data_IF_064724402612
#
_entry.id   IF_064724402612
#
_cell.length_a   1.000
_cell.length_b   1.000
_cell.length_c   1.000
_cell.angle_alpha   90.00
_cell.angle_beta   90.00
_cell.angle_gamma   90.00
#
_symmetry.space_group_name_H-M   'P 1'
#
loop_
_entity.id
_entity.type
_entity.pdbx_description
1 polymer ?
#
# COMPACT_ATOMS: atom_id res chain seq x y z
N UNK A 1 -19.04 9.96 -2.58
CA UNK A 1 -18.26 9.63 -3.16
C UNK A 1 -16.77 10.28 -3.21
N UNK A 2 -16.92 11.56 -2.74
CA UNK A 2 -15.47 12.19 -2.34
C UNK A 2 -14.74 11.28 -1.34
N UNK A 3 -15.22 10.47 -0.05
CA UNK A 3 -15.13 10.50 0.89
C UNK A 3 -14.09 8.93 0.96
N UNK A 4 -14.03 8.51 -0.27
CA UNK A 4 -13.86 6.82 -0.97
C UNK A 4 -12.26 7.74 -1.58
N UNK A 5 -11.73 8.59 -2.05
CA UNK A 5 -10.80 8.94 -2.36
C UNK A 5 -9.71 9.71 -1.27
N UNK A 6 -10.38 9.62 -0.31
CA UNK A 6 -9.55 10.01 1.02
C UNK A 6 -8.82 9.10 1.29
N UNK A 7 -9.37 7.68 1.31
CA UNK A 7 -8.78 6.38 1.82
C UNK A 7 -7.67 5.86 1.04
N UNK A 8 -7.27 6.22 0.28
CA UNK A 8 -6.53 5.89 -0.83
C UNK A 8 -5.50 6.99 -0.91
N UNK A 9 -5.82 7.99 -0.96
CA UNK A 9 -4.92 9.14 -0.36
C UNK A 9 -3.63 8.87 0.79
N UNK A 10 -4.49 8.48 1.50
CA UNK A 10 -3.81 8.09 3.36
C UNK A 10 -3.18 6.87 2.98
N UNK A 11 -2.68 6.34 1.97
CA UNK A 11 -2.13 5.29 1.93
C UNK A 11 -0.53 6.10 1.31
N UNK A 12 0.00 6.54 2.78
CA UNK A 12 1.45 7.34 2.28
C UNK A 12 2.41 6.31 1.65
N UNK A 13 1.99 4.48 1.80
CA UNK A 13 2.71 3.50 1.30
C UNK A 13 3.06 3.07 0.13
N UNK A 14 1.71 3.64 -1.03
CA UNK A 14 1.66 3.43 -2.22
C UNK A 14 2.41 4.65 -2.58
N UNK A 15 2.64 5.53 -2.32
CA UNK A 15 4.01 6.88 -2.70
C UNK A 15 5.34 6.33 -2.31
N UNK A 16 5.39 5.47 -1.07
CA UNK A 16 6.96 5.62 -0.54
C UNK A 16 7.37 4.35 -1.40
N UNK A 17 7.37 3.98 -2.70
CA UNK A 17 8.01 2.83 -3.39
C UNK A 17 9.16 3.59 -4.44
N UNK A 18 9.35 4.72 -4.40
CA UNK A 18 10.86 5.97 -5.45
C UNK A 18 11.80 5.19 -5.11
N UNK A 19 12.14 3.84 -4.56
CA UNK A 19 13.27 2.78 -4.83
C UNK A 19 13.20 1.91 -5.83
N UNK A 20 11.93 1.68 -6.46
CA UNK A 20 11.53 0.13 -7.59
C UNK A 20 10.82 0.67 -8.61
N UNK A 21 9.48 1.57 -8.52
CA UNK A 21 8.45 2.05 -9.07
C UNK A 21 7.89 3.39 -9.41
N UNK A 22 8.12 4.03 -10.29
CA UNK A 22 7.67 5.33 -9.78
C UNK A 22 5.78 4.75 -9.91
N UNK A 23 4.90 5.10 -9.16
CA UNK A 23 3.57 4.88 -9.25
C UNK A 23 2.79 5.96 -9.43
N UNK A 24 2.00 6.29 -10.00
CA UNK A 24 1.04 6.93 -10.31
C UNK A 24 -0.44 7.22 -10.31
N UNK A 25 -1.26 8.13 -9.07
CA UNK A 25 -2.81 7.66 -8.72
C UNK A 25 -3.55 8.69 -9.69
N UNK A 26 -4.31 8.10 -10.46
CA UNK A 26 -5.21 9.55 -11.58
C UNK A 26 -6.83 8.94 -11.51
N UNK A 27 -7.39 9.89 -10.54
CA UNK A 27 -9.12 10.30 -10.88
C UNK A 27 -9.62 10.25 -11.18
N UNK A 28 -10.34 10.03 -12.08
CA UNK A 28 -11.24 10.40 -13.01
C UNK A 28 -13.10 10.00 -12.71
N UNK A 29 -13.37 11.03 -13.68
CA UNK A 29 -15.13 10.53 -13.95
C UNK A 29 -15.53 9.09 -14.08
N UNK A 30 -14.47 8.62 -14.55
CA UNK A 30 -14.60 6.96 -14.97
C UNK A 30 -13.58 6.29 -14.10
N UNK A 31 -13.38 6.64 -13.35
CA UNK A 31 -12.52 5.67 -12.40
C UNK A 31 -11.52 6.31 -11.83
N UNK A 32 -10.91 5.58 -10.84
CA UNK A 32 -9.97 5.22 -9.67
C UNK A 32 -8.98 4.55 -10.61
N UNK A 33 -7.73 5.10 -11.02
CA UNK A 33 -6.59 4.39 -11.95
C UNK A 33 -5.30 4.49 -11.12
N UNK A 34 -4.72 3.57 -11.00
CA UNK A 34 -2.89 3.17 -10.40
C UNK A 34 -2.49 2.37 -11.20
N UNK A 35 -1.21 3.27 -12.09
CA UNK A 35 -0.10 2.85 -12.21
C UNK A 35 0.79 2.78 -12.03
N UNK A 36 2.18 2.26 -12.15
CA UNK A 36 3.08 1.77 -11.95
C UNK A 36 4.02 1.67 -13.11
N UNK A 37 5.21 2.28 -13.63
CA UNK A 37 6.41 2.35 -14.33
C UNK A 37 7.66 1.71 -13.54
N UNK A 38 8.58 0.72 -14.14
CA UNK A 38 9.59 0.15 -13.51
C UNK A 38 10.47 1.71 -13.64
N UNK A 39 11.27 1.96 -12.70
CA UNK A 39 12.43 3.02 -12.41
C UNK A 39 13.40 2.37 -13.37
N UNK A 40 14.01 3.14 -14.06
CA UNK A 40 14.74 2.52 -15.28
C UNK A 40 16.61 2.48 -14.72
N UNK A 41 16.46 3.23 -13.49
CA UNK A 41 18.08 3.79 -13.29
C UNK A 41 18.35 2.25 -12.31
N UNK A 42 17.12 1.15 -12.05
CA UNK A 42 17.39 -0.08 -11.94
C UNK A 42 16.93 -0.92 -12.77
N UNK A 43 18.00 -1.83 -13.11
CA UNK A 43 17.24 -3.31 -13.89
C UNK A 43 16.91 -4.37 -12.96
N UNK A 44 15.82 -4.30 -12.37
CA UNK A 44 15.73 -5.15 -11.38
C UNK A 44 13.96 -6.13 -11.99
N UNK A 45 14.18 -6.62 -12.31
CA UNK A 45 12.69 -7.63 -12.73
C UNK A 45 12.08 -7.80 -11.18
N UNK A 46 11.08 -7.24 -11.47
CA UNK A 46 9.95 -7.09 -10.12
C UNK A 46 8.31 -7.79 -11.08
N UNK A 47 7.53 -8.12 -9.75
CA UNK A 47 5.88 -8.08 -9.56
C UNK A 47 5.49 -7.77 -8.63
N UNK A 48 3.97 -7.42 -8.76
CA UNK A 48 2.94 -7.04 -8.06
C UNK A 48 2.20 -8.37 -7.97
N UNK A 49 1.72 -8.75 -6.99
CA UNK A 49 1.18 -9.83 -6.36
C UNK A 49 -0.32 -9.38 -5.71
N UNK A 50 -1.41 -9.89 -6.05
CA UNK A 50 -2.41 -9.25 -5.16
C UNK A 50 -2.56 -10.78 -4.01
N UNK A 51 -2.52 -11.22 -2.50
CA UNK A 51 -2.35 -12.58 -2.61
C UNK A 51 -4.20 -12.98 -1.86
N UNK A 52 -4.12 -13.81 -2.14
CA UNK A 52 -5.99 -14.47 -1.24
C UNK A 52 -6.77 -13.85 -0.56
N UNK A 53 -5.60 -13.79 0.56
CA UNK A 53 -6.17 -12.90 2.03
C UNK A 53 -6.21 -10.95 1.72
N UNK A 54 -6.67 -10.86 -0.05
CA UNK A 54 -6.45 -9.44 -0.14
C UNK A 54 -5.23 -8.14 0.33
N UNK A 55 -4.13 -9.27 0.34
CA UNK A 55 -3.06 -7.97 1.03
C UNK A 55 -2.21 -7.54 -0.49
N UNK A 56 -1.27 -6.86 -0.78
CA UNK A 56 -0.67 -6.95 -1.98
C UNK A 56 0.72 -6.73 -1.34
N UNK A 57 1.53 -7.88 -2.27
CA UNK A 57 2.72 -8.10 -2.55
C UNK A 57 3.39 -7.62 -3.77
N UNK A 58 5.60 -6.99 -3.29
CA UNK A 58 5.78 -6.92 -4.47
C UNK A 58 7.14 -7.46 -4.22
N UNK A 59 7.36 -8.23 -5.08
CA UNK A 59 8.58 -9.12 -5.09
C UNK A 59 9.80 -8.91 -6.29
N UNK A 60 11.01 -8.87 -6.00
CA UNK A 60 12.12 -8.76 -6.34
C UNK A 60 12.61 -9.64 -7.02
N UNK A 61 13.47 -10.01 -8.57
CA UNK A 61 14.34 -10.85 -8.81
C UNK A 61 15.65 -10.97 -8.53
N UNK A 62 16.34 -11.46 -7.67
CA UNK A 62 17.82 -11.36 -6.79
C UNK A 62 18.14 -12.29 -8.26
N UNK A 63 19.78 -12.27 -7.80
CA UNK A 63 20.91 -12.43 -8.91
C UNK A 63 21.07 -14.26 -9.25
N UNK A 64 20.53 -14.38 -7.91
CA UNK A 64 20.81 -16.38 -7.74
C UNK A 64 19.55 -16.58 -8.58
N UNK A 65 18.76 -15.88 -9.12
CA UNK A 65 17.43 -16.36 -9.93
C UNK A 65 16.20 -16.83 -8.78
N UNK A 66 16.19 -16.29 -7.49
CA UNK A 66 14.68 -16.21 -6.61
C UNK A 66 14.23 -14.84 -6.26
N UNK A 67 12.86 -15.11 -6.24
CA UNK A 67 11.89 -13.80 -5.89
C UNK A 67 12.10 -13.80 -4.30
N UNK A 68 12.48 -12.68 -4.00
CA UNK A 68 12.54 -11.78 -2.87
C UNK A 68 11.31 -11.19 -2.37
N UNK A 69 10.53 -10.57 -1.43
CA UNK A 69 9.28 -10.08 -1.37
C UNK A 69 10.09 -8.69 -0.64
N UNK A 70 10.10 -7.49 -1.15
CA UNK A 70 10.16 -6.33 -1.40
C UNK A 70 9.34 -5.38 -0.29
N UNK A 71 8.14 -6.14 -0.53
CA UNK A 71 7.02 -5.28 0.06
C UNK A 71 5.80 -6.17 0.27
N UNK A 72 5.24 -5.66 1.89
CA UNK A 72 3.80 -6.86 2.21
C UNK A 72 2.99 -5.34 2.68
N UNK A 73 1.69 -5.24 2.14
CA UNK A 73 0.70 -4.53 2.71
C UNK A 73 -0.35 -5.10 2.90
N UNK A 74 -1.17 -4.89 3.82
CA UNK A 74 -0.51 -3.90 5.23
C UNK A 74 0.72 -4.73 5.84
N UNK A 75 1.10 -3.64 6.49
CA UNK A 75 2.06 -4.47 7.45
C UNK A 75 2.17 -4.61 8.71
N UNK A 76 0.71 -3.66 8.97
CA UNK A 76 0.76 -4.02 10.87
C UNK A 76 -0.77 -4.01 10.54
N UNK A 77 -1.78 -4.65 11.57
CA UNK A 77 -2.95 -4.17 12.10
C UNK A 77 -3.98 -3.16 12.27
N UNK A 78 -2.92 -1.85 12.64
CA UNK A 78 -3.34 -0.38 12.38
C UNK A 78 -3.60 0.06 10.78
N UNK A 79 -3.10 -0.05 9.90
CA UNK A 79 -3.04 -0.04 8.52
C UNK A 79 -4.27 -0.58 7.84
N UNK A 80 -5.37 -2.00 8.54
CA UNK A 80 -6.43 -2.55 8.51
C UNK A 80 -7.51 -1.45 8.54
N UNK A 81 -8.28 -1.39 7.67
CA UNK A 81 -9.47 -0.13 7.75
C UNK A 81 -10.36 -0.84 8.78
N UNK A 82 -11.24 -0.16 9.79
CA UNK A 82 -12.19 -0.65 10.62
C UNK A 82 -11.76 -1.37 11.62
N UNK A 83 -10.50 -1.58 11.69
CA UNK A 83 -9.97 -2.04 12.87
C UNK A 83 -10.13 -1.50 14.36
N UNK A 84 -10.57 -0.49 15.04
CA UNK A 84 -11.18 0.01 15.63
C UNK A 84 -12.01 0.02 16.43
N UNK A 85 -13.02 0.16 14.96
CA UNK A 85 -14.70 0.63 14.94
C UNK A 85 -15.01 2.03 14.81
N UNK A 86 -16.23 2.24 15.23
CA UNK A 86 -16.51 4.03 14.90
C UNK A 86 -15.91 4.64 15.98
N UNK A 87 -15.31 5.72 16.21
CA UNK A 87 -14.70 7.00 17.03
C UNK A 87 -13.59 6.14 18.25
N UNK A 88 -13.07 4.87 17.63
CA UNK A 88 -11.82 4.30 17.87
C UNK A 88 -10.61 5.07 16.91
N UNK A 89 -9.36 5.26 17.24
CA UNK A 89 -8.32 5.04 16.75
C UNK A 89 -7.04 4.37 17.12
N UNK A 90 -6.76 3.88 16.12
CA UNK A 90 -5.43 2.73 16.04
C UNK A 90 -3.76 3.70 16.63
N UNK A 91 -3.22 3.27 17.26
CA UNK A 91 -1.76 3.74 17.79
C UNK A 91 -0.46 2.60 18.23
N UNK A 92 0.45 2.82 17.95
CA UNK A 92 1.75 1.68 18.21
C UNK A 92 1.57 1.09 19.52
N UNK A 93 1.10 1.88 20.55
CA UNK A 93 1.60 1.73 22.13
C UNK A 93 -0.06 1.38 22.50
N UNK A 94 -1.07 1.17 22.10
CA UNK A 94 -2.47 0.54 22.44
C UNK A 94 -3.25 0.32 21.24
N UNK A 95 -3.65 -0.81 20.96
CA UNK A 95 -3.90 -1.55 19.61
C UNK A 95 -5.20 -0.20 18.79
N UNK A 96 -6.46 -0.08 19.75
CA UNK A 96 -7.26 0.72 19.81
C UNK A 96 -7.47 1.67 21.21
N UNK A 97 -7.76 3.01 21.05
CA UNK A 97 -7.82 4.04 22.30
C UNK A 97 -8.96 4.83 21.16
N UNK A 98 -9.78 5.24 22.35
CA UNK A 98 -10.96 5.93 22.43
C UNK A 98 -10.44 7.30 21.90
N UNK A 99 -11.06 8.16 20.90
CA UNK A 99 -10.67 9.70 20.09
C UNK A 99 -10.54 10.06 21.67
N UNK A 100 -9.80 11.46 21.90
CA UNK A 100 -10.73 12.59 22.91
C UNK A 100 -12.24 13.32 22.18
N UNK A 101 -12.86 13.57 23.04
CA UNK A 101 -14.38 13.94 22.81
C UNK A 101 -14.32 15.46 23.24
#
# INVERSE_FOLDING_TARGET
MEQFCTLLGQIPEMTINRGLHDVSVENTNSGLYITYTAMAIKCVLSRFVLVKSGGMQVFTLLDDGKWSMFLSQPRDQCAVYGVCGAYGNSNNLQFCSCVEG
#
